data_IF_660788234505
#
_entry.id   IF_660788234505
#
_cell.length_a   1.000
_cell.length_b   1.000
_cell.length_c   1.000
_cell.angle_alpha   90.00
_cell.angle_beta   90.00
_cell.angle_gamma   90.00
#
_symmetry.space_group_name_H-M   'P 1'
#
loop_
_entity.id
_entity.type
_entity.pdbx_description
1 polymer ?
#
# COMPACT_ATOMS: atom_id res chain seq x y z
N UNK A 1 -0.98 -40.59 16.71
CA UNK A 1 -2.16 -39.58 15.99
C UNK A 1 -1.20 -38.25 15.49
N UNK A 2 -0.58 -37.92 14.38
CA UNK A 2 0.13 -36.67 14.20
C UNK A 2 -1.45 -35.48 13.35
N UNK A 3 -1.54 -35.40 14.29
CA UNK A 3 -2.23 -33.83 13.84
C UNK A 3 -1.40 -32.67 12.74
N UNK A 4 -1.80 -32.92 11.28
CA UNK A 4 -1.35 -32.48 10.38
C UNK A 4 -1.97 -31.04 10.78
N UNK A 5 -1.50 -30.12 11.46
CA UNK A 5 -1.39 -28.52 11.48
C UNK A 5 -1.08 -28.36 10.25
N UNK A 6 -2.85 -28.41 9.67
CA UNK A 6 -2.56 -27.39 8.28
C UNK A 6 -2.12 -25.96 8.80
N UNK A 7 -0.38 -25.78 8.31
CA UNK A 7 0.01 -24.55 8.58
C UNK A 7 -0.06 -23.93 7.31
N UNK A 8 -1.15 -22.77 7.02
CA UNK A 8 -2.02 -22.15 6.35
C UNK A 8 -0.68 -20.95 5.98
N UNK A 9 0.04 -21.53 4.69
CA UNK A 9 1.30 -19.73 4.56
C UNK A 9 0.74 -18.52 5.05
N UNK A 10 1.27 -17.71 5.02
CA UNK A 10 1.38 -16.54 5.34
C UNK A 10 0.40 -15.30 3.80
N UNK A 11 -0.55 -14.88 4.43
CA UNK A 11 -1.13 -14.06 3.40
C UNK A 11 0.35 -12.64 2.75
N UNK A 12 0.78 -12.44 1.12
CA UNK A 12 1.86 -11.89 1.07
C UNK A 12 1.28 -10.84 0.20
N UNK A 13 1.87 -9.35 0.25
CA UNK A 13 1.32 -8.50 -0.32
C UNK A 13 2.36 -7.51 -0.73
N UNK A 14 2.43 -7.59 -1.98
CA UNK A 14 3.76 -6.29 -2.48
C UNK A 14 3.48 -5.21 -2.77
N UNK A 15 5.15 -4.48 -2.45
CA UNK A 15 4.68 -2.90 -2.59
C UNK A 15 5.54 -2.60 -3.03
N UNK A 16 5.21 -2.35 -4.75
CA UNK A 16 5.55 -1.30 -4.86
C UNK A 16 6.15 0.12 -5.64
N UNK A 17 6.95 1.00 -6.35
CA UNK A 17 6.14 2.10 -6.76
C UNK A 17 8.06 2.99 -6.66
N UNK A 18 7.65 4.27 -7.44
CA UNK A 18 8.97 5.31 -7.55
C UNK A 18 9.90 5.51 -6.10
N UNK A 19 11.19 5.87 -6.66
CA UNK A 19 12.09 6.17 -4.97
C UNK A 19 10.91 7.75 -4.33
N UNK A 20 10.96 7.65 -2.88
CA UNK A 20 10.54 8.85 -2.76
C UNK A 20 8.70 8.75 -2.73
N UNK A 21 7.92 7.84 -3.41
CA UNK A 21 6.48 7.49 -2.93
C UNK A 21 6.09 7.92 -1.79
N UNK A 22 6.51 6.58 -1.06
CA UNK A 22 6.10 6.52 0.14
C UNK A 22 6.25 5.19 0.61
N UNK A 23 6.54 4.18 -0.17
CA UNK A 23 6.33 2.56 0.41
C UNK A 23 6.54 2.08 1.39
N UNK A 24 7.75 2.67 1.84
CA UNK A 24 8.10 2.13 3.15
C UNK A 24 7.19 3.11 4.35
N UNK A 25 6.98 4.52 3.60
CA UNK A 25 5.77 4.79 4.76
C UNK A 25 4.56 3.67 4.94
N UNK A 26 4.03 3.51 3.81
CA UNK A 26 2.70 2.99 4.00
C UNK A 26 2.97 1.16 4.76
N UNK A 27 3.93 0.67 4.11
CA UNK A 27 4.60 -0.42 5.56
C UNK A 27 4.32 0.07 6.25
N UNK A 28 5.51 0.80 7.05
CA UNK A 28 5.44 1.61 8.52
C UNK A 28 4.32 2.02 8.81
N UNK A 29 3.35 2.42 8.56
CA UNK A 29 2.06 2.75 8.81
C UNK A 29 0.96 1.83 9.21
N UNK A 30 0.99 0.75 7.77
CA UNK A 30 0.34 -0.70 8.07
C UNK A 30 0.79 -1.46 8.92
N UNK A 31 1.63 -1.41 9.13
CA UNK A 31 2.77 -2.62 10.65
C UNK A 31 2.18 -1.50 11.76
N UNK A 32 2.43 -0.53 11.80
CA UNK A 32 1.93 0.32 13.34
C UNK A 32 0.21 -0.15 13.62
N UNK A 33 -0.70 0.09 12.71
CA UNK A 33 -2.02 -0.38 13.04
C UNK A 33 -2.35 -1.99 13.25
N UNK A 34 -1.85 -3.00 11.98
CA UNK A 34 -1.78 -4.55 12.11
C UNK A 34 -1.27 -4.97 13.09
N UNK A 35 0.27 -4.89 12.67
CA UNK A 35 0.80 -5.66 14.11
C UNK A 35 0.36 -6.29 15.19
N UNK A 36 -0.22 -4.96 16.49
CA UNK A 36 -0.82 -5.38 17.45
C UNK A 36 -1.95 -6.69 17.67
N UNK A 37 -2.50 -6.91 16.40
CA UNK A 37 -3.46 -7.48 16.10
C UNK A 37 -3.58 -8.69 15.20
N UNK A 38 -2.27 -8.79 14.59
CA UNK A 38 -1.94 -10.21 13.55
C UNK A 38 -0.48 -10.21 13.72
N UNK A 39 0.08 -11.29 13.52
CA UNK A 39 1.05 -11.66 13.45
C UNK A 39 1.50 -10.97 11.98
N UNK A 40 2.73 -10.64 11.66
CA UNK A 40 3.23 -10.02 10.13
C UNK A 40 4.74 -9.86 10.69
N UNK A 41 4.91 -9.92 9.30
CA UNK A 41 6.39 -9.98 9.12
C UNK A 41 6.84 -8.39 7.95
N UNK A 42 7.72 -8.24 7.25
CA UNK A 42 8.05 -7.43 6.41
C UNK A 42 9.63 -8.05 5.63
N UNK A 43 9.68 -8.08 4.55
CA UNK A 43 10.85 -8.73 3.45
C UNK A 43 10.87 -7.10 2.74
N UNK A 44 12.23 -6.40 2.74
CA UNK A 44 12.41 -5.15 1.96
C UNK A 44 13.74 -5.45 1.13
N UNK A 45 13.18 -5.26 -0.44
CA UNK A 45 13.80 -5.05 -1.22
C UNK A 45 15.07 -3.77 -1.80
N UNK A 46 16.04 -3.75 -1.55
CA UNK A 46 16.57 -2.37 -1.28
C UNK A 46 18.28 -2.93 -2.07
N UNK A 47 19.09 -1.86 -3.01
CA UNK A 47 20.55 -1.77 -3.53
C UNK A 47 20.95 -1.62 -1.79
N UNK A 48 20.80 -0.77 -0.89
CA UNK A 48 21.47 -0.45 0.12
C UNK A 48 20.82 -1.37 1.08
N UNK A 49 20.41 -2.43 1.50
CA UNK A 49 19.46 -3.54 2.61
C UNK A 49 19.08 -2.57 3.69
N UNK A 50 20.14 -1.87 4.05
CA UNK A 50 20.04 -1.29 5.58
C UNK A 50 18.96 -0.09 5.57
N UNK A 51 18.83 0.72 4.75
CA UNK A 51 17.97 2.30 5.27
C UNK A 51 16.65 1.77 5.47
N UNK A 52 15.89 1.04 4.66
CA UNK A 52 14.58 0.37 4.65
C UNK A 52 13.93 -0.05 6.01
N UNK A 53 15.23 -1.41 6.15
CA UNK A 53 15.05 -2.52 7.38
C UNK A 53 15.07 -1.48 8.75
N UNK A 54 16.21 -0.51 8.87
CA UNK A 54 16.50 -0.02 9.54
C UNK A 54 15.52 1.18 9.83
N UNK A 55 15.06 2.32 8.57
CA UNK A 55 14.06 3.08 9.46
C UNK A 55 13.31 2.08 9.86
N UNK A 56 11.98 1.14 9.56
CA UNK A 56 11.24 0.47 9.95
C UNK A 56 11.83 -0.26 11.49
N UNK A 57 12.48 -0.59 11.69
CA UNK A 57 12.93 -0.91 13.28
C UNK A 57 13.62 0.36 14.40
N UNK A 58 13.74 2.06 13.62
CA UNK A 58 13.74 2.78 13.86
C UNK A 58 12.34 3.38 14.61
N UNK A 59 11.68 2.83 13.59
CA UNK A 59 10.16 3.60 14.28
C UNK A 59 9.56 2.30 15.63
N UNK A 60 9.71 1.24 15.95
CA UNK A 60 9.82 0.38 16.86
C UNK A 60 9.20 -0.37 17.07
N UNK A 61 8.20 -0.13 15.65
CA UNK A 61 6.69 -1.03 15.70
C UNK A 61 7.09 -2.90 15.53
N UNK A 62 8.32 -3.20 14.59
CA UNK A 62 8.60 -4.63 14.69
C UNK A 62 9.63 -4.49 15.13
N UNK A 63 10.45 -6.12 15.55
CA UNK A 63 11.17 -6.61 15.56
C UNK A 63 12.30 -6.80 14.79
N UNK A 64 13.47 -6.82 15.30
CA UNK A 64 14.67 -7.46 14.38
C UNK A 64 14.40 -8.90 13.44
N UNK A 65 14.02 -10.01 14.43
CA UNK A 65 13.32 -10.97 13.66
C UNK A 65 12.04 -10.79 12.64
N UNK A 66 11.39 -10.14 12.29
CA UNK A 66 10.20 -10.02 11.97
C UNK A 66 10.58 -8.84 10.54
N UNK A 67 11.81 -8.66 10.48
CA UNK A 67 12.23 -7.47 9.09
C UNK A 67 13.84 -8.45 8.71
N UNK A 68 13.23 -8.57 7.32
CA UNK A 68 14.30 -9.28 6.25
C UNK A 68 14.72 -8.22 5.08
N UNK A 69 15.79 -7.64 4.84
CA UNK A 69 16.51 -7.03 3.91
C UNK A 69 17.58 -8.25 2.89
N UNK A 70 16.92 -8.45 1.51
CA UNK A 70 17.31 -9.31 0.47
C UNK A 70 18.28 -8.25 -0.10
N UNK A 71 19.30 -8.47 -0.12
CA UNK A 71 20.40 -7.97 -1.29
C UNK A 71 20.21 -8.00 -2.91
N UNK A 72 19.75 -7.28 -3.62
CA UNK A 72 19.31 -7.83 -4.78
C UNK A 72 20.24 -7.17 -5.77
N UNK A 73 21.11 -8.14 -6.06
CA UNK A 73 22.77 -7.78 -6.68
C UNK A 73 22.82 -6.80 -7.98
N UNK A 74 22.29 -5.80 -7.95
CA UNK A 74 22.27 -4.71 -8.74
C UNK A 74 20.74 -4.40 -9.77
N UNK A 75 19.65 -5.77 -9.49
CA UNK A 75 18.29 -4.89 -10.19
C UNK A 75 17.42 -5.71 -9.40
N UNK A 76 17.18 -4.51 -8.82
CA UNK A 76 15.64 -4.73 -8.01
C UNK A 76 14.78 -5.07 -8.44
N UNK A 77 14.22 -4.91 -9.61
CA UNK A 77 13.21 -5.62 -10.50
C UNK A 77 13.28 -7.24 -11.01
N UNK A 78 14.31 -7.45 -11.01
CA UNK A 78 14.52 -9.12 -11.34
C UNK A 78 14.35 -9.63 -10.25
N UNK A 79 14.43 -9.59 -9.17
CA UNK A 79 14.18 -9.88 -7.84
C UNK A 79 12.88 -10.39 -7.21
N UNK A 80 11.78 -9.40 -7.58
CA UNK A 80 10.55 -9.34 -7.30
C UNK A 80 9.67 -10.12 -8.37
N UNK A 81 10.21 -10.36 -9.83
CA UNK A 81 9.40 -10.50 -10.58
C UNK A 81 10.02 -11.70 -12.06
N UNK A 82 11.39 -11.93 -12.02
CA UNK A 82 12.59 -12.76 -12.86
C UNK A 82 12.77 -13.73 -12.05
N UNK A 83 13.91 -13.45 -10.83
CA UNK A 83 14.50 -14.55 -10.25
C UNK A 83 13.85 -14.29 -8.55
N UNK A 84 12.48 -14.91 -8.22
CA UNK A 84 11.86 -14.07 -6.65
C UNK A 84 12.44 -15.26 -5.62
N UNK A 85 13.82 -16.10 -6.09
CA UNK A 85 14.09 -17.38 -5.55
C UNK A 85 14.70 -16.52 -4.06
N UNK A 86 15.33 -15.57 -3.36
CA UNK A 86 15.60 -15.24 -2.38
C UNK A 86 14.77 -14.55 -1.31
N UNK A 87 13.86 -13.67 -2.06
CA UNK A 87 12.48 -13.60 -1.42
C UNK A 87 11.70 -14.06 -0.91
N UNK A 88 11.33 -15.73 -1.65
CA UNK A 88 10.78 -17.05 -1.43
C UNK A 88 11.74 -17.41 -0.15
N UNK A 89 12.89 -17.52 -0.12
CA UNK A 89 13.84 -17.93 1.21
C UNK A 89 13.45 -17.02 2.04
N UNK A 90 13.50 -15.88 1.63
CA UNK A 90 13.58 -14.95 3.35
C UNK A 90 11.77 -15.07 3.54
N UNK A 91 10.85 -15.42 3.03
CA UNK A 91 9.74 -15.46 3.46
C UNK A 91 9.18 -16.62 4.06
N UNK A 92 10.44 -17.89 3.96
CA UNK A 92 9.98 -19.31 3.66
C UNK A 92 10.62 -19.35 5.38
N UNK A 93 11.94 -18.60 5.84
CA UNK A 93 12.65 -18.11 7.13
C UNK A 93 11.87 -17.62 7.97
N UNK A 94 10.80 -16.59 7.71
CA UNK A 94 9.98 -15.81 8.58
C UNK A 94 8.99 -16.75 8.64
N UNK A 95 8.41 -17.11 7.97
CA UNK A 95 7.23 -18.60 8.56
C UNK A 95 7.87 -19.43 9.40
N UNK A 96 9.08 -20.12 9.13
CA UNK A 96 9.76 -20.87 9.89
C UNK A 96 9.90 -20.22 11.04
N UNK A 97 10.13 -19.03 11.70
CA UNK A 97 10.67 -18.52 12.46
C UNK A 97 9.29 -18.06 13.77
N UNK A 98 8.40 -17.58 12.88
CA UNK A 98 7.48 -17.06 13.63
C UNK A 98 6.22 -17.74 13.74
N UNK A 99 5.89 -18.67 14.54
CA UNK A 99 4.53 -19.64 14.67
C UNK A 99 3.43 -18.93 14.39
N UNK A 100 2.23 -19.24 13.38
CA UNK A 100 1.08 -18.42 13.24
C UNK A 100 1.45 -16.93 12.24
N UNK A 101 2.54 -16.76 11.77
CA UNK A 101 2.82 -15.59 10.54
C UNK A 101 1.10 -15.49 9.33
N UNK A 102 0.81 -14.25 9.66
CA UNK A 102 -0.17 -14.39 8.69
C UNK A 102 -0.50 -13.42 7.87
N UNK A 103 0.43 -12.29 7.83
CA UNK A 103 0.77 -11.25 6.78
C UNK A 103 2.07 -11.15 6.22
N UNK A 104 2.73 -10.89 5.57
CA UNK A 104 4.01 -10.79 4.53
C UNK A 104 4.04 -9.55 3.72
N UNK A 105 4.35 -7.94 4.23
CA UNK A 105 4.90 -7.29 3.36
C UNK A 105 6.12 -7.49 2.94
N UNK A 106 5.58 -7.47 1.09
CA UNK A 106 7.26 -7.43 0.34
C UNK A 106 7.63 -6.00 -0.63
N UNK A 107 8.75 -4.96 0.48
CA UNK A 107 8.75 -4.08 -0.38
C UNK A 107 9.81 -4.31 -1.47
N UNK A 108 9.26 -3.82 -2.80
CA UNK A 108 10.27 -3.35 -4.00
C UNK A 108 11.34 -2.43 -3.42
N UNK A 109 12.59 -2.34 -4.12
CA UNK A 109 13.08 -1.17 -4.19
C UNK A 109 12.93 -0.15 -5.09
N UNK A 110 13.02 1.13 -5.64
CA UNK A 110 12.38 2.25 -5.80
C UNK A 110 12.65 1.89 -7.37
N UNK A 111 11.85 1.87 -8.24
CA UNK A 111 11.25 1.81 -9.99
C UNK A 111 11.13 2.61 -10.47
N UNK A 112 11.27 2.64 -11.96
CA UNK A 112 10.15 4.38 -12.59
C UNK A 112 9.11 3.39 -13.62
N UNK A 113 8.39 3.01 -12.63
CA UNK A 113 6.80 3.01 -13.03
C UNK A 113 6.72 1.07 -13.63
N UNK A 114 7.51 0.41 -13.72
CA UNK A 114 8.03 -0.50 -14.42
C UNK A 114 7.80 -2.10 -13.42
N UNK A 115 7.67 -2.25 -12.18
CA UNK A 115 7.88 -2.65 -11.35
C UNK A 115 6.23 -3.46 -11.36
N UNK A 116 6.28 -4.99 -11.32
CA UNK A 116 5.43 -5.97 -11.49
C UNK A 116 5.89 -7.10 -10.15
N UNK A 117 5.63 -7.57 -9.33
CA UNK A 117 5.28 -8.68 -8.63
C UNK A 117 5.08 -10.14 -9.12
N UNK A 118 5.98 -11.10 -9.46
CA UNK A 118 5.93 -12.32 -9.56
C UNK A 118 4.36 -12.84 -8.81
N UNK A 119 3.49 -13.62 -9.41
CA UNK A 119 2.38 -14.18 -9.25
C UNK A 119 2.83 -15.48 -7.57
N UNK A 120 3.73 -15.67 -7.83
CA UNK A 120 4.19 -16.94 -6.91
C UNK A 120 5.18 -16.63 -5.78
N UNK A 121 5.42 -15.16 -6.34
CA UNK A 121 5.66 -13.91 -4.56
C UNK A 121 4.73 -13.83 -3.45
N UNK A 122 3.85 -12.82 -4.30
CA UNK A 122 2.75 -11.92 -3.87
C UNK A 122 1.56 -12.60 -3.74
N UNK A 123 0.78 -12.65 -3.25
CA UNK A 123 -0.93 -12.98 -3.35
C UNK A 123 -2.14 -11.56 -4.21
N UNK A 124 -1.24 -9.74 -3.84
CA UNK A 124 -1.80 -9.17 -4.18
C UNK A 124 -1.02 -8.09 -4.09
N UNK A 125 -1.04 -7.01 -5.32
CA UNK A 125 0.03 -6.10 -5.29
C UNK A 125 -0.52 -4.36 -4.53
N UNK A 126 0.64 -3.35 -3.89
CA UNK A 126 -0.21 -1.85 -4.10
C UNK A 126 1.10 -1.71 -4.76
N UNK A 127 0.53 -0.47 -5.43
CA UNK A 127 1.39 0.33 -6.42
C UNK A 127 1.69 1.83 -5.76
N UNK A 128 2.60 2.51 -5.17
CA UNK A 128 2.30 3.52 -4.92
C UNK A 128 3.21 4.76 -5.75
N UNK A 129 2.31 5.59 -6.30
CA UNK A 129 2.75 6.81 -6.81
C UNK A 129 2.83 7.83 -5.49
N UNK A 130 3.17 9.33 -5.93
CA UNK A 130 2.82 10.48 -5.43
C UNK A 130 2.72 11.47 -6.27
N UNK A 131 1.91 12.66 -5.88
CA UNK A 131 1.73 13.96 -6.46
C UNK A 131 2.89 14.63 -7.39
N UNK A 132 4.08 14.76 -6.53
CA UNK A 132 5.34 15.51 -6.60
C UNK A 132 5.75 15.08 -8.35
N UNK A 133 5.22 13.84 -8.48
CA UNK A 133 5.87 13.20 -9.75
C UNK A 133 5.12 14.41 -11.06
N UNK A 134 4.22 14.36 -10.61
CA UNK A 134 3.24 15.88 -11.36
C UNK A 134 1.87 14.76 -11.98
N UNK A 135 0.74 15.54 -12.18
CA UNK A 135 -0.87 14.93 -12.50
C UNK A 135 -0.52 14.34 -13.73
N UNK A 136 0.25 14.52 -14.56
CA UNK A 136 -0.10 13.53 -16.26
C UNK A 136 0.64 11.97 -15.46
N UNK A 137 1.26 11.58 -14.45
CA UNK A 137 1.80 9.90 -13.73
C UNK A 137 0.86 9.10 -13.99
N UNK A 138 -0.34 9.00 -13.60
CA UNK A 138 -1.60 7.97 -14.12
C UNK A 138 -1.80 7.88 -15.63
N UNK A 139 -1.63 9.20 -16.34
CA UNK A 139 -1.71 8.93 -17.63
C UNK A 139 -0.71 8.31 -18.48
N UNK A 140 0.82 8.42 -18.22
CA UNK A 140 1.79 7.88 -18.45
C UNK A 140 1.74 6.67 -19.08
N UNK A 141 0.96 6.14 -17.56
CA UNK A 141 0.67 4.67 -17.21
C UNK A 141 2.20 4.07 -16.80
N UNK A 142 2.06 2.83 -17.04
CA UNK A 142 3.22 1.19 -17.07
C UNK A 142 2.67 0.32 -16.10
N UNK A 143 3.23 -1.00 -16.02
CA UNK A 143 2.28 -2.00 -15.39
C UNK A 143 2.08 -1.83 -14.01
N UNK A 144 3.20 -0.95 -13.40
CA UNK A 144 3.00 -1.17 -11.83
C UNK A 144 1.33 -0.10 -11.85
N UNK A 145 1.20 0.90 -12.07
CA UNK A 145 -0.03 1.52 -12.24
C UNK A 145 -1.07 0.99 -12.82
N UNK A 146 -1.15 0.25 -13.95
CA UNK A 146 -2.02 -0.24 -14.74
C UNK A 146 -2.55 -1.67 -14.46
N UNK A 147 -1.76 -2.31 -13.52
CA UNK A 147 -1.78 -3.56 -13.13
C UNK A 147 -1.89 -4.09 -11.55
N UNK A 148 -1.60 -3.34 -11.28
CA UNK A 148 -1.67 -3.45 -9.50
C UNK A 148 -2.54 -3.61 -8.82
N UNK A 149 -3.18 -4.42 -7.96
CA UNK A 149 -4.50 -4.43 -7.36
C UNK A 149 -4.86 -3.26 -6.76
N UNK A 150 -4.05 -2.91 -6.41
CA UNK A 150 -4.00 -1.22 -5.95
C UNK A 150 -3.53 -0.05 -6.19
N UNK A 151 -3.50 0.84 -6.69
CA UNK A 151 -2.92 1.98 -6.77
C UNK A 151 -3.22 2.94 -5.48
N UNK A 152 -2.03 3.54 -4.98
CA UNK A 152 -2.05 4.26 -4.12
C UNK A 152 -1.79 5.63 -4.13
N UNK A 153 -2.04 6.88 -4.65
CA UNK A 153 -1.62 7.97 -5.02
C UNK A 153 -1.39 9.00 -3.72
N UNK A 154 -0.21 9.24 -3.37
CA UNK A 154 0.24 9.46 -2.09
C UNK A 154 0.32 10.69 -1.79
N UNK A 155 0.77 11.84 -0.74
CA UNK A 155 1.24 13.02 -0.76
C UNK A 155 0.37 14.31 -1.22
N UNK A 156 -0.78 13.08 -1.30
CA UNK A 156 -1.98 14.78 -1.71
C UNK A 156 -2.07 16.08 -0.79
N UNK A 157 -1.25 16.18 0.25
CA UNK A 157 -1.07 17.73 0.61
C UNK A 157 0.10 18.62 -0.32
N UNK A 158 0.81 17.76 -0.69
CA UNK A 158 1.35 18.50 -1.71
C UNK A 158 1.03 18.95 -2.66
N UNK A 159 -0.11 18.44 -3.15
CA UNK A 159 -0.91 18.76 -4.73
C UNK A 159 -0.49 20.16 -5.11
N UNK A 160 -0.81 21.38 -4.12
CA UNK A 160 -0.96 22.58 -4.21
C UNK A 160 0.53 23.30 -4.29
N UNK A 161 0.89 22.90 -3.99
CA UNK A 161 2.75 22.79 -3.69
C UNK A 161 3.45 22.59 -5.35
N UNK A 162 2.64 21.96 -5.78
CA UNK A 162 3.27 21.16 -7.29
C UNK A 162 3.10 21.43 -8.30
N UNK A 163 1.52 22.22 -8.51
CA UNK A 163 0.76 22.54 -9.47
C UNK A 163 0.28 21.26 -9.87
N UNK A 164 -0.18 20.41 -9.20
CA UNK A 164 -0.58 18.97 -9.19
C UNK A 164 -2.07 18.94 -9.28
N UNK A 165 -2.83 18.56 -10.20
CA UNK A 165 -4.51 18.32 -10.09
C UNK A 165 -4.78 17.10 -10.03
N UNK A 166 -5.76 16.65 -8.45
CA UNK A 166 -6.10 15.95 -8.12
C UNK A 166 -7.44 15.39 -9.23
N UNK A 167 -7.89 16.44 -9.82
CA UNK A 167 -9.66 15.71 -10.53
C UNK A 167 -8.55 15.11 -11.87
N UNK A 168 -7.28 16.04 -12.29
CA UNK A 168 -6.40 15.45 -13.86
C UNK A 168 -6.04 13.85 -13.33
N UNK A 169 -5.63 13.65 -12.52
CA UNK A 169 -4.83 12.59 -11.59
C UNK A 169 -6.00 11.24 -11.57
N UNK A 170 -7.33 11.81 -10.90
CA UNK A 170 -8.56 10.59 -10.75
C UNK A 170 -9.39 10.56 -12.01
N UNK A 171 -9.72 11.76 -12.82
CA UNK A 171 -9.85 10.97 -14.50
C UNK A 171 -9.21 10.18 -15.06
N UNK A 172 -7.49 10.22 -14.93
CA UNK A 172 -6.67 9.26 -15.97
C UNK A 172 -6.41 8.36 -15.51
N UNK A 173 -6.53 7.95 -13.92
CA UNK A 173 -6.66 6.95 -13.19
C UNK A 173 -7.56 5.80 -13.83
N UNK A 174 -8.65 6.63 -13.50
CA UNK A 174 -10.04 6.19 -13.92
C UNK A 174 -10.02 5.38 -15.45
N UNK A 175 -9.63 6.05 -16.26
CA UNK A 175 -9.19 5.80 -17.86
C UNK A 175 -8.82 4.96 -17.48
N UNK A 176 -7.55 4.78 -16.92
CA UNK A 176 -6.25 4.04 -17.58
C UNK A 176 -6.84 2.45 -16.89
N UNK A 177 -7.05 2.36 -15.26
CA UNK A 177 -7.29 1.19 -14.51
C UNK A 177 -8.59 0.57 -14.96
N UNK A 178 -9.87 1.23 -15.38
CA UNK A 178 -10.95 0.65 -15.37
C UNK A 178 -11.41 0.49 -13.70
N UNK A 179 -11.60 -0.84 -13.66
CA UNK A 179 -13.10 -0.98 -12.42
C UNK A 179 -11.75 -1.00 -11.31
N UNK A 180 -10.60 -1.47 -11.43
CA UNK A 180 -9.21 -1.48 -10.33
C UNK A 180 -9.11 -0.58 -9.50
N UNK A 181 -9.60 -0.82 -7.77
CA UNK A 181 -9.36 0.15 -7.01
C UNK A 181 -8.15 1.41 -7.19
N UNK A 182 -8.09 2.29 -6.32
CA UNK A 182 -6.91 3.47 -6.63
C UNK A 182 -7.53 4.49 -4.85
N UNK A 183 -6.50 5.33 -4.51
CA UNK A 183 -6.74 5.79 -2.87
C UNK A 183 -5.56 6.56 -3.12
N UNK A 184 -6.06 7.86 -3.06
CA UNK A 184 -5.46 8.98 -2.48
C UNK A 184 -5.14 9.30 -1.34
N UNK A 185 -3.98 9.17 -0.99
CA UNK A 185 -3.58 9.12 0.41
C UNK A 185 -2.93 10.52 0.97
N UNK A 186 -2.74 10.83 1.99
CA UNK A 186 -1.67 11.24 2.62
C UNK A 186 -0.78 10.26 4.19
N UNK A 187 0.20 10.15 3.92
CA UNK A 187 0.25 9.00 5.53
C UNK A 187 0.76 9.26 6.56
N UNK A 188 0.92 11.23 6.37
CA UNK A 188 1.88 11.59 7.55
C UNK A 188 0.62 12.39 8.98
N UNK A 189 -1.15 11.81 8.30
CA UNK A 189 -2.14 12.50 8.82
C UNK A 189 -2.62 11.10 8.53
N UNK A 190 -2.97 9.97 8.20
CA UNK A 190 -3.14 8.39 7.59
C UNK A 190 -4.65 9.47 6.83
N UNK A 191 -4.95 10.48 6.09
CA UNK A 191 -6.27 10.34 5.01
C UNK A 191 -5.77 8.87 4.13
N UNK A 192 -6.83 8.40 3.58
CA UNK A 192 -7.24 7.49 3.00
C UNK A 192 -6.44 6.40 3.55
N UNK A 193 -5.64 6.08 4.49
CA UNK A 193 -5.09 4.89 5.52
C UNK A 193 -6.24 3.66 5.74
N UNK A 194 -7.24 4.07 5.77
CA UNK A 194 -8.54 3.09 6.39
C UNK A 194 -9.25 2.86 5.22
N UNK A 195 -9.15 3.39 3.79
CA UNK A 195 -9.58 2.90 2.34
C UNK A 195 -8.38 1.73 2.07
N UNK A 196 -7.12 1.88 2.22
CA UNK A 196 -6.64 0.87 2.12
C UNK A 196 -6.33 -0.04 2.90
N UNK A 197 -7.01 -0.06 4.28
CA UNK A 197 -7.00 -1.17 5.14
C UNK A 197 -8.08 -2.26 4.98
N UNK A 198 -9.14 -1.92 4.62
CA UNK A 198 -10.51 -2.11 4.45
C UNK A 198 -10.29 -2.79 2.93
N UNK A 199 -9.49 -2.68 2.03
CA UNK A 199 -9.46 -3.09 0.77
C UNK A 199 -8.25 -4.08 1.14
N UNK A 200 -7.43 -4.26 1.77
CA UNK A 200 -6.16 -5.55 2.24
C UNK A 200 -7.76 -6.05 3.15
N UNK A 201 -7.99 -6.17 3.82
CA UNK A 201 -9.42 -7.08 4.80
C UNK A 201 -10.16 -7.88 3.82
N UNK A 202 -10.25 -6.94 2.67
CA UNK A 202 -11.30 -7.87 1.47
C UNK A 202 -10.88 -8.42 0.71
N UNK A 203 -9.15 -8.36 0.34
CA UNK A 203 -8.25 -9.07 -0.24
C UNK A 203 -7.64 -10.51 0.66
N UNK A 204 -7.41 -10.64 1.73
CA UNK A 204 -6.92 -11.37 2.93
C UNK A 204 -8.51 -12.33 2.84
N UNK A 205 -9.53 -11.85 3.36
CA UNK A 205 -10.70 -12.09 2.94
C UNK A 205 -11.09 -13.11 2.09
N UNK A 206 -11.00 -12.99 1.20
CA UNK A 206 -10.90 -14.36 -0.19
C UNK A 206 -9.59 -15.17 0.12
N UNK A 207 -8.99 -15.07 0.11
CA UNK A 207 -7.81 -15.83 1.18
C UNK A 207 -8.09 -16.80 2.14
N UNK A 208 -9.02 -16.58 3.15
CA UNK A 208 -9.17 -17.01 4.41
C UNK A 208 -8.29 -16.51 5.44
N UNK A 209 -8.20 -15.22 4.96
CA UNK A 209 -7.39 -14.42 6.12
C UNK A 209 -7.83 -13.00 6.84
N UNK A 210 -8.69 -13.42 7.39
CA UNK A 210 -9.55 -11.95 7.53
C UNK A 210 -8.75 -11.23 9.00
N UNK A 211 -8.75 -10.01 8.81
CA UNK A 211 -8.23 -9.32 9.78
C UNK A 211 -9.22 -8.87 10.72
N UNK A 212 -8.73 -8.87 11.92
CA UNK A 212 -9.69 -8.67 13.32
C UNK A 212 -9.98 -7.42 12.96
N UNK A 213 -11.19 -7.09 13.61
CA UNK A 213 -11.89 -5.49 13.57
C UNK A 213 -10.98 -4.40 14.20
N UNK A 214 -10.79 -3.17 13.29
CA UNK A 214 -10.19 -2.01 13.43
C UNK A 214 -11.11 -1.36 14.13
N UNK A 215 -11.67 -1.12 15.52
CA UNK A 215 -12.20 -0.41 16.44
C UNK A 215 -11.86 1.21 16.29
N UNK A 216 -12.72 2.27 15.79
CA UNK A 216 -12.11 3.36 15.19
C UNK A 216 -11.50 4.00 13.98
N UNK A 217 -11.95 3.35 12.63
CA UNK A 217 -11.37 3.90 11.89
C UNK A 217 -12.97 4.22 11.50
N UNK A 218 -13.28 5.41 12.15
CA UNK A 218 -14.35 6.23 12.19
C UNK A 218 -14.81 6.80 10.65
N UNK A 219 -16.38 6.35 9.91
CA UNK A 219 -16.88 7.15 8.86
C UNK A 219 -16.53 8.46 9.29
N UNK A 220 -15.64 9.19 8.16
CA UNK A 220 -15.89 10.87 8.49
C UNK A 220 -17.24 11.20 7.92
N UNK A 221 -18.18 11.75 8.80
CA UNK A 221 -18.93 12.12 8.02
C UNK A 221 -19.31 13.28 7.52
N UNK A 222 -19.48 13.19 6.06
CA UNK A 222 -19.50 13.94 5.09
C UNK A 222 -20.86 14.88 5.44
N UNK A 223 -20.52 15.96 6.11
CA UNK A 223 -21.40 16.85 5.96
C UNK A 223 -21.89 17.86 5.17
N UNK A 224 -22.40 17.06 4.20
CA UNK A 224 -23.18 17.92 3.29
C UNK A 224 -23.77 19.33 3.74
N UNK A 225 -23.42 20.22 3.25
CA UNK A 225 -24.19 21.44 3.83
C UNK A 225 -25.63 21.96 2.37
N UNK A 226 -26.20 21.80 2.68
CA UNK A 226 -27.54 21.86 2.45
C UNK A 226 -27.66 23.11 2.69
N UNK A 227 -27.23 24.12 1.79
CA UNK A 227 -27.85 26.08 1.78
C UNK A 227 -28.68 25.92 1.37
N UNK A 228 -29.83 26.15 2.79
CA UNK A 228 -30.71 26.74 1.99
C UNK A 228 -31.16 28.42 1.72
N UNK A 229 -31.17 28.47 0.09
CA UNK A 229 -31.77 29.21 0.08
C UNK A 229 -32.49 30.14 0.24
N UNK A 230 -32.97 30.91 0.88
CA UNK A 230 -34.18 32.28 1.35
C UNK A 230 -34.49 33.11 0.15
N UNK A 231 -35.39 32.99 -0.60
CA UNK A 231 -36.04 33.93 -1.22
C UNK A 231 -36.73 34.66 -0.74
N UNK A 232 -35.67 36.34 -0.76
CA UNK A 232 -36.72 37.30 -0.25
C UNK A 232 -37.47 37.78 -1.06
N UNK A 233 -38.57 37.68 -1.12
CA UNK A 233 -39.87 38.29 -2.35
C UNK A 233 -40.02 39.63 -1.63
N UNK A 234 -39.09 41.11 -2.44
CA UNK A 234 -39.72 42.29 -2.17
C UNK A 234 -40.57 42.97 -3.19
N UNK A 235 -41.60 42.66 -3.21
CA UNK A 235 -42.66 43.61 -3.66
C UNK A 235 -42.48 44.89 -3.05
N UNK A 236 -42.13 45.94 -3.91
CA UNK A 236 -42.62 47.50 -3.60
C UNK A 236 -43.35 47.77 -4.96
N UNK A 237 -44.75 48.13 -4.89
CA UNK A 237 -46.04 49.16 -5.12
C UNK A 237 -45.61 50.38 -4.92
N UNK A 238 -44.79 51.07 -5.74
CA UNK A 238 -45.15 52.64 -6.00
C UNK A 238 -45.10 53.26 -7.31
#
# INVERSE_FOLDING_TARGET
METSENTQRAFRVGIAGPVGSGKTALVDRLSQILYPRISLAVVTNDIYTKEDAEFLLRQGTLTLDRVRGVETGGCPHSAIREDASMNLEAIADLEAHIPGLELVFVESGGDNLAASFSPELVDVSIYVIDVSGGDKIPRKGGPGILRSDLLVINKIDLAPYVGASLEVMERDTRSGRGSRPFVFTNLKNDTGLPTVIRWLDGEMSKGKHALPLVPHLGETHNHSHETHDHYHDHTHTH
#
